data_IF_729607843462
#
_entry.id   IF_729607843462
#
_cell.length_a   1.000
_cell.length_b   1.000
_cell.length_c   1.000
_cell.angle_alpha   90.00
_cell.angle_beta   90.00
_cell.angle_gamma   90.00
#
_symmetry.space_group_name_H-M   'P 1'
#
loop_
_entity.id
_entity.type
_entity.pdbx_description
1 polymer ?
#
# COMPACT_ATOMS: atom_id res chain seq x y z
N UNK A 1 -23.49 -2.33 20.87
CA UNK A 1 -23.04 -1.27 21.20
C UNK A 1 -21.01 -2.35 21.45
N UNK A 2 -20.53 -2.22 20.56
CA UNK A 2 -19.37 -2.49 19.91
C UNK A 2 -18.32 -2.67 21.48
N UNK A 3 -18.09 -4.12 21.92
CA UNK A 3 -17.32 -3.16 23.26
C UNK A 3 -15.51 -3.13 22.93
N UNK A 4 -14.98 -2.52 23.81
CA UNK A 4 -13.62 -2.14 23.09
C UNK A 4 -12.63 -3.12 23.04
N UNK A 5 -13.09 -4.40 23.21
CA UNK A 5 -12.12 -5.72 22.16
C UNK A 5 -12.46 -5.49 20.84
N UNK A 6 -13.66 -5.21 20.12
CA UNK A 6 -14.20 -5.59 18.69
C UNK A 6 -13.48 -4.08 18.31
N UNK A 7 -13.78 -2.82 18.98
CA UNK A 7 -12.88 -1.69 18.69
C UNK A 7 -11.35 -1.80 18.48
N UNK A 8 -10.78 -2.41 18.96
CA UNK A 8 -9.46 -2.84 19.06
C UNK A 8 -9.02 -4.08 18.02
N UNK A 9 -9.45 -5.00 17.70
CA UNK A 9 -10.08 -5.92 17.28
C UNK A 9 -10.34 -5.20 15.37
N UNK A 10 -11.09 -4.57 15.41
CA UNK A 10 -11.31 -3.58 14.11
C UNK A 10 -9.80 -2.65 14.01
N UNK A 11 -9.46 -1.71 14.51
CA UNK A 11 -8.94 -1.14 14.64
C UNK A 11 -7.51 -2.04 14.29
N UNK A 12 -7.18 -2.83 14.89
CA UNK A 12 -5.60 -4.09 14.24
C UNK A 12 -6.36 -4.68 12.81
N UNK A 13 -7.50 -5.03 12.85
CA UNK A 13 -7.51 -5.30 11.32
C UNK A 13 -7.47 -4.22 10.52
N UNK A 14 -7.97 -2.87 11.00
CA UNK A 14 -7.95 -1.50 9.85
C UNK A 14 -6.88 -1.22 9.61
N UNK A 15 -5.45 -1.63 10.71
CA UNK A 15 -4.02 -1.62 10.83
C UNK A 15 -3.17 -2.11 9.66
N UNK A 16 -3.90 -3.34 9.92
CA UNK A 16 -3.00 -4.71 9.26
C UNK A 16 -3.39 -5.00 7.48
N UNK A 17 -4.80 -3.61 7.18
CA UNK A 17 -5.08 -3.38 6.22
C UNK A 17 -4.72 -2.29 5.20
N UNK A 18 -4.29 -1.06 6.51
CA UNK A 18 -3.88 -0.01 5.84
C UNK A 18 -2.34 0.02 5.52
N UNK A 19 -2.25 -0.13 3.88
CA UNK A 19 -1.53 0.00 3.36
C UNK A 19 -0.18 -0.14 3.26
N UNK A 20 0.42 -1.11 3.79
CA UNK A 20 1.88 -2.05 4.17
C UNK A 20 2.21 -2.14 2.32
N UNK A 21 3.84 -2.47 2.27
CA UNK A 21 4.11 -2.40 1.31
C UNK A 21 4.20 -4.26 1.11
N UNK A 22 3.63 -4.59 1.77
CA UNK A 22 3.24 -6.42 1.87
C UNK A 22 2.11 -6.94 0.88
N UNK A 23 2.02 -7.49 0.07
CA UNK A 23 0.47 -8.36 -0.37
C UNK A 23 0.26 -8.86 0.60
N UNK A 24 -0.84 -9.35 1.37
CA UNK A 24 -1.20 -9.41 2.45
C UNK A 24 -2.67 -10.37 1.98
N UNK A 25 -2.94 -12.04 1.19
CA UNK A 25 -3.97 -12.34 1.70
C UNK A 25 -4.17 -13.34 3.02
N UNK A 26 -5.54 -12.59 3.68
CA UNK A 26 -5.10 -13.12 5.31
C UNK A 26 -6.16 -14.08 5.52
N UNK A 27 -7.31 -14.23 4.99
CA UNK A 27 -7.99 -14.90 4.84
C UNK A 27 -7.94 -16.44 3.57
N UNK A 28 -8.93 -17.24 4.37
CA UNK A 28 -9.22 -18.58 2.77
C UNK A 28 -9.77 -18.42 1.77
N UNK A 29 -9.40 -18.40 0.83
CA UNK A 29 -9.63 -17.47 -0.35
C UNK A 29 -9.38 -16.63 -1.49
N UNK A 30 -8.89 -15.64 -0.19
CA UNK A 30 -8.48 -14.75 -0.67
C UNK A 30 -7.80 -15.11 -2.10
N UNK A 31 -8.20 -13.58 -3.14
CA UNK A 31 -7.16 -13.36 -4.22
C UNK A 31 -6.82 -12.09 -4.78
N UNK A 32 -5.82 -12.32 -5.13
CA UNK A 32 -5.39 -11.04 -6.22
C UNK A 32 -4.79 -11.28 -7.23
N UNK A 33 -5.01 -9.97 -8.43
CA UNK A 33 -4.72 -10.19 -9.48
C UNK A 33 -3.78 -9.12 -9.78
N UNK A 34 -2.29 -9.52 -10.09
CA UNK A 34 -1.18 -8.99 -9.78
C UNK A 34 0.32 -9.07 -11.31
N UNK A 35 0.70 -8.04 -11.36
CA UNK A 35 1.53 -8.10 -12.49
C UNK A 35 3.25 -8.26 -11.71
N UNK A 36 4.02 -9.22 -11.74
CA UNK A 36 5.34 -9.24 -11.40
C UNK A 36 6.27 -8.36 -12.31
N UNK A 37 6.25 -7.61 -11.12
CA UNK A 37 7.76 -6.94 -11.44
C UNK A 37 9.26 -6.68 -11.30
N UNK A 38 10.33 -6.69 -12.39
CA UNK A 38 11.44 -6.52 -12.00
C UNK A 38 12.08 -7.78 -11.76
N UNK A 39 13.11 -7.76 -11.09
CA UNK A 39 14.16 -8.98 -10.69
C UNK A 39 13.40 -9.68 -9.12
N UNK A 40 13.59 -10.95 -8.92
CA UNK A 40 13.31 -11.68 -7.58
C UNK A 40 14.50 -11.39 -6.68
N UNK A 41 14.20 -11.11 -5.53
CA UNK A 41 15.02 -11.21 -4.46
C UNK A 41 15.14 -12.54 -3.38
N UNK A 42 15.90 -13.28 -3.46
CA UNK A 42 16.09 -14.42 -2.83
C UNK A 42 16.29 -14.12 -1.32
N UNK A 43 16.15 -14.80 -0.40
CA UNK A 43 16.04 -14.78 1.28
C UNK A 43 16.37 -16.26 1.95
N UNK A 44 17.62 -16.42 2.35
CA UNK A 44 17.91 -17.87 3.13
C UNK A 44 17.48 -16.99 4.35
N UNK A 45 16.71 -18.26 4.95
CA UNK A 45 15.59 -17.55 6.53
C UNK A 45 15.45 -19.11 6.98
N UNK A 46 15.50 -19.09 8.71
CA UNK A 46 15.28 -20.00 9.23
C UNK A 46 14.04 -19.52 10.23
N UNK A 47 12.98 -20.09 10.13
CA UNK A 47 11.71 -19.61 11.33
C UNK A 47 11.80 -19.94 12.54
N UNK A 48 11.75 -19.45 13.31
CA UNK A 48 12.12 -18.77 14.80
C UNK A 48 11.07 -18.40 15.60
N UNK A 49 10.56 -18.87 16.80
CA UNK A 49 9.43 -18.47 17.61
C UNK A 49 8.25 -17.32 16.55
N UNK A 50 8.12 -17.88 15.41
CA UNK A 50 6.98 -17.35 14.77
C UNK A 50 6.84 -16.54 13.79
N UNK A 51 8.42 -16.33 13.27
CA UNK A 51 9.32 -15.54 12.57
C UNK A 51 10.34 -15.66 11.52
N UNK A 52 10.18 -15.38 10.25
CA UNK A 52 11.65 -15.33 9.75
C UNK A 52 12.83 -14.62 10.23
N UNK A 53 13.95 -14.93 9.85
CA UNK A 53 14.81 -14.32 10.45
C UNK A 53 15.62 -15.18 9.68
N UNK A 54 16.81 -14.32 8.90
CA UNK A 54 18.45 -14.94 8.30
C UNK A 54 18.76 -16.15 8.72
N UNK A 55 19.10 -16.79 7.52
CA UNK A 55 19.76 -18.05 7.98
C UNK A 55 21.34 -17.63 8.34
N UNK A 56 21.80 -18.25 9.52
CA UNK A 56 23.20 -18.31 9.39
C UNK A 56 23.78 -19.67 9.89
N UNK A 57 24.91 -19.50 9.89
CA UNK A 57 25.55 -20.53 10.05
C UNK A 57 25.46 -21.32 11.43
N UNK A 58 25.33 -19.77 12.77
CA UNK A 58 25.06 -20.30 14.07
C UNK A 58 23.69 -21.09 14.15
N UNK A 59 22.83 -20.79 13.51
CA UNK A 59 21.10 -21.53 13.29
C UNK A 59 21.59 -22.31 12.96
N UNK A 60 22.45 -22.77 12.09
CA UNK A 60 22.46 -24.09 11.49
C UNK A 60 23.13 -25.37 12.78
N UNK A 61 24.24 -24.40 13.26
CA UNK A 61 25.05 -25.12 13.95
C UNK A 61 23.98 -25.08 15.58
N UNK A 62 23.17 -24.85 15.75
CA UNK A 62 21.92 -25.23 16.61
C UNK A 62 20.62 -26.24 15.96
N UNK A 63 21.23 -26.78 15.17
CA UNK A 63 19.99 -27.73 14.42
C UNK A 63 19.22 -27.58 13.77
N UNK A 64 19.16 -25.63 12.93
CA UNK A 64 17.87 -25.37 12.32
C UNK A 64 18.01 -25.50 11.10
N UNK A 65 17.42 -25.47 10.53
CA UNK A 65 17.14 -25.79 8.62
C UNK A 65 16.93 -24.42 8.29
N UNK A 66 17.54 -24.38 6.87
CA UNK A 66 17.36 -23.32 5.93
C UNK A 66 15.98 -23.66 5.16
N UNK A 67 16.10 -22.56 4.92
CA UNK A 67 14.09 -22.26 3.81
C UNK A 67 14.55 -21.35 2.91
N UNK A 68 14.20 -21.19 2.06
CA UNK A 68 14.44 -20.26 0.79
C UNK A 68 12.92 -19.48 1.28
N UNK A 69 12.87 -18.23 1.14
CA UNK A 69 11.90 -17.33 0.37
C UNK A 69 12.25 -16.49 -0.21
N UNK A 70 11.18 -15.84 -1.07
CA UNK A 70 11.41 -15.12 -2.87
C UNK A 70 10.83 -13.90 -2.65
N UNK A 71 11.02 -12.95 -2.44
CA UNK A 71 10.14 -11.54 -2.60
C UNK A 71 10.49 -10.98 -3.75
N UNK A 72 8.95 -10.43 -3.98
CA UNK A 72 8.60 -10.07 -5.71
C UNK A 72 8.12 -8.66 -5.27
N UNK A 73 8.65 -7.89 -5.96
CA UNK A 73 7.57 -6.20 -6.38
C UNK A 73 6.45 -7.05 -7.53
N UNK A 74 5.40 -6.62 -6.78
CA UNK A 74 4.38 -7.03 -7.75
C UNK A 74 2.84 -5.89 -8.09
N UNK A 75 2.72 -5.69 -9.05
CA UNK A 75 1.45 -4.13 -9.71
C UNK A 75 0.38 -4.85 -9.10
N UNK A 76 -0.49 -4.48 -8.34
CA UNK A 76 -1.88 -4.64 -7.87
C UNK A 76 -2.59 -4.46 -9.43
N UNK A 77 -3.05 -5.03 -10.09
CA UNK A 77 -3.49 -4.71 -11.41
C UNK A 77 -4.93 -3.78 -11.45
N UNK A 78 -5.58 -3.97 -10.39
CA UNK A 78 -6.93 -2.87 -10.45
C UNK A 78 -6.10 -1.78 -9.90
N UNK A 79 -5.55 -1.65 -9.18
CA UNK A 79 -4.93 -0.31 -8.12
C UNK A 79 -4.10 0.37 -8.90
N UNK A 80 -2.73 -0.37 -9.23
CA UNK A 80 -1.59 -0.14 -9.93
C UNK A 80 -0.69 0.27 -8.81
N UNK A 81 -0.99 0.03 -7.30
CA UNK A 81 0.00 0.42 -6.38
C UNK A 81 1.02 -1.21 -6.20
N UNK A 82 2.20 -0.70 -6.40
CA UNK A 82 3.20 -1.83 -5.97
C UNK A 82 3.35 -2.01 -4.43
N UNK A 83 3.27 -3.66 -4.52
CA UNK A 83 3.79 -4.28 -2.92
C UNK A 83 4.47 -5.27 -3.10
N UNK A 84 4.72 -5.68 -2.35
CA UNK A 84 5.75 -7.35 -2.02
C UNK A 84 5.53 -8.39 -1.46
N UNK A 85 5.52 -9.38 -2.66
CA UNK A 85 5.07 -10.65 -2.23
C UNK A 85 5.78 -11.32 -1.80
N UNK A 86 5.73 -11.83 -0.61
CA UNK A 86 7.38 -12.72 -0.41
C UNK A 86 6.57 -14.68 -0.25
N UNK A 87 6.74 -15.50 -0.75
CA UNK A 87 6.70 -16.64 -1.06
C UNK A 87 7.67 -17.70 -1.13
N UNK A 88 7.42 -18.85 -0.87
CA UNK A 88 8.02 -19.80 -0.98
C UNK A 88 8.50 -20.97 -2.10
N UNK A 89 9.64 -21.68 -2.50
CA UNK A 89 10.20 -22.53 -3.35
C UNK A 89 9.19 -22.99 -3.99
N UNK A 90 8.10 -23.42 -3.67
CA UNK A 90 7.01 -24.32 -4.27
C UNK A 90 6.30 -22.89 -5.27
N UNK A 91 6.14 -21.81 -5.00
CA UNK A 91 5.66 -21.09 -5.43
C UNK A 91 6.40 -19.77 -6.67
N UNK A 92 7.92 -20.12 -6.32
CA UNK A 92 8.73 -19.66 -7.42
C UNK A 92 8.73 -20.76 -8.60
N UNK A 93 8.79 -21.78 -8.19
CA UNK A 93 8.87 -22.70 -9.20
C UNK A 93 7.53 -23.15 -9.98
N UNK A 94 6.66 -22.85 -9.75
CA UNK A 94 4.93 -22.41 -10.06
C UNK A 94 5.30 -20.89 -11.21
N UNK A 95 5.47 -20.02 -10.83
CA UNK A 95 6.06 -18.65 -11.32
C UNK A 95 6.97 -19.03 -11.97
N UNK A 96 8.47 -19.57 -12.23
CA UNK A 96 9.18 -19.83 -13.01
C UNK A 96 8.42 -20.42 -14.58
N UNK A 97 7.42 -21.98 -14.29
CA UNK A 97 6.83 -22.14 -15.13
C UNK A 97 5.94 -21.71 -15.88
N UNK A 98 4.69 -20.52 -15.51
CA UNK A 98 4.07 -19.82 -15.85
C UNK A 98 4.57 -18.47 -16.52
N UNK A 99 6.11 -18.28 -16.58
CA UNK A 99 6.66 -16.78 -17.16
C UNK A 99 7.31 -17.12 -18.19
N UNK A 100 7.80 -18.31 -18.00
CA UNK A 100 8.07 -19.01 -19.08
C UNK A 100 7.03 -19.26 -20.19
N UNK A 101 6.39 -19.51 -20.04
CA UNK A 101 5.04 -19.65 -21.12
C UNK A 101 4.14 -18.93 -21.83
N UNK A 102 3.58 -18.17 -20.71
CA UNK A 102 2.52 -16.46 -20.98
C UNK A 102 3.84 -14.92 -20.89
N UNK A 103 5.37 -15.22 -20.41
CA UNK A 103 5.60 -14.06 -20.34
C UNK A 103 5.42 -13.50 -18.81
N UNK A 104 6.38 -12.83 -17.92
CA UNK A 104 6.56 -12.10 -17.31
C UNK A 104 5.69 -10.60 -16.79
N UNK A 105 6.04 -9.98 -17.89
CA UNK A 105 5.95 -8.79 -18.87
C UNK A 105 4.52 -8.23 -18.97
N UNK A 106 3.75 -9.70 -19.37
CA UNK A 106 2.76 -9.32 -20.68
C UNK A 106 1.78 -9.91 -19.85
N UNK A 107 1.32 -10.53 -18.92
CA UNK A 107 0.33 -11.34 -18.43
C UNK A 107 0.28 -10.62 -16.54
N UNK A 108 -0.98 -10.55 -16.57
CA UNK A 108 -1.15 -10.45 -14.96
C UNK A 108 -1.83 -12.10 -14.22
N UNK A 109 -1.54 -11.82 -13.42
CA UNK A 109 -1.64 -13.22 -13.14
C UNK A 109 -2.28 -13.32 -11.86
N UNK A 110 -3.68 -14.24 -11.17
CA UNK A 110 -4.20 -14.51 -10.20
C UNK A 110 -3.46 -15.15 -8.86
N UNK A 111 -3.01 -14.87 -8.18
CA UNK A 111 -2.59 -15.26 -7.12
C UNK A 111 -3.49 -15.77 -5.51
N UNK A 112 -4.44 -16.92 -5.25
CA UNK A 112 -4.79 -17.04 -4.46
C UNK A 112 -4.43 -18.02 -3.20
N UNK A 113 -4.60 -17.40 -2.05
CA UNK A 113 -4.74 -18.36 -1.00
C UNK A 113 -5.72 -19.37 -0.28
N UNK A 114 -4.89 -20.80 0.08
CA UNK A 114 -6.27 -21.45 0.34
C UNK A 114 -5.50 -22.27 1.63
N UNK A 115 -6.61 -21.69 2.65
CA UNK A 115 -6.21 -22.31 4.23
C UNK A 115 -6.72 -21.15 4.84
N UNK A 116 -7.14 -21.78 5.85
CA UNK A 116 -7.28 -20.21 6.92
C UNK A 116 -6.08 -19.83 8.13
N UNK A 117 -6.40 -18.33 8.37
CA UNK A 117 -5.01 -17.74 9.06
C UNK A 117 -4.54 -19.24 9.86
N UNK A 118 -3.25 -19.13 10.23
CA UNK A 118 -2.39 -20.13 10.93
C UNK A 118 -2.55 -21.27 10.48
N UNK A 119 -3.24 -21.44 9.15
CA UNK A 119 -3.40 -23.13 9.01
C UNK A 119 -2.03 -23.54 8.24
N UNK A 120 -1.20 -25.05 9.47
CA UNK A 120 -0.05 -25.12 8.50
C UNK A 120 -0.36 -25.67 7.13
N UNK A 121 -1.31 -25.98 6.77
CA UNK A 121 -1.72 -26.51 5.35
C UNK A 121 -1.92 -25.53 4.45
N UNK A 122 -1.72 -24.20 5.15
CA UNK A 122 -1.72 -22.86 3.60
C UNK A 122 -0.98 -23.10 2.52
N UNK A 123 -1.60 -23.02 1.61
CA UNK A 123 -1.02 -23.06 0.47
C UNK A 123 -1.52 -21.81 -0.79
N UNK A 124 -0.64 -21.33 -1.56
CA UNK A 124 -0.81 -20.11 -2.44
C UNK A 124 -0.49 -21.04 -4.15
N UNK A 125 -1.67 -20.58 -4.96
CA UNK A 125 -1.54 -21.26 -6.14
C UNK A 125 -1.61 -19.81 -6.88
N UNK A 126 -0.67 -20.05 -8.28
CA UNK A 126 -0.63 -18.55 -9.13
C UNK A 126 -1.35 -19.29 -10.57
N UNK A 127 -1.91 -18.39 -10.90
CA UNK A 127 -2.66 -19.03 -12.61
C UNK A 127 -2.45 -17.72 -13.31
N UNK A 128 -2.45 -17.89 -14.91
CA UNK A 128 -2.27 -16.83 -15.74
C UNK A 128 -3.88 -16.53 -15.71
N UNK A 129 -4.39 -14.66 -15.30
CA UNK A 129 -5.18 -13.96 -15.52
C UNK A 129 -6.12 -13.94 -16.65
N UNK A 130 -5.09 -12.94 -17.23
CA UNK A 130 -5.52 -11.87 -18.33
C UNK A 130 -3.90 -11.06 -18.79
N UNK A 131 -3.73 -11.19 -20.52
CA UNK A 131 -3.29 -10.71 -21.17
C UNK A 131 -3.00 -9.51 -21.03
N UNK A 132 -2.11 -8.00 -21.01
CA UNK A 132 -1.66 -7.25 -20.88
C UNK A 132 -2.13 -6.60 -22.14
N UNK A 133 -2.26 -5.25 -22.36
CA UNK A 133 -2.69 -4.37 -23.73
C UNK A 133 -0.90 -3.60 -23.51
N UNK A 134 -0.58 -3.81 -24.64
CA UNK A 134 0.86 -3.02 -24.52
C UNK A 134 0.95 -1.58 -23.97
N UNK A 135 -0.20 -0.84 -23.70
CA UNK A 135 -0.21 0.54 -22.37
C UNK A 135 -0.16 -0.14 -21.59
N UNK A 136 -0.99 -1.03 -21.07
CA UNK A 136 -0.87 -1.72 -19.80
C UNK A 136 0.61 -2.19 -19.27
N UNK A 137 1.39 -2.69 -20.05
CA UNK A 137 2.57 -3.13 -19.85
C UNK A 137 3.58 -2.02 -19.80
N UNK A 138 3.39 -1.23 -20.49
CA UNK A 138 3.98 -0.02 -20.92
C UNK A 138 3.70 0.98 -19.00
N UNK A 139 2.56 1.12 -18.65
CA UNK A 139 1.73 1.76 -17.43
C UNK A 139 2.48 0.77 -16.20
N UNK A 140 2.72 -0.58 -16.38
CA UNK A 140 3.12 -1.22 -15.05
C UNK A 140 4.22 -1.01 -14.68
N UNK A 141 5.15 -1.19 -15.56
CA UNK A 141 7.15 -1.23 -16.35
C UNK A 141 7.04 -0.07 -16.00
N UNK A 142 6.84 1.26 -15.83
CA UNK A 142 6.59 2.73 -15.24
C UNK A 142 6.64 2.92 -14.04
N UNK A 143 6.40 1.40 -13.00
CA UNK A 143 5.89 2.00 -11.76
C UNK A 143 7.19 1.79 -10.82
N UNK A 144 6.98 2.76 -9.81
CA UNK A 144 8.22 2.77 -9.02
C UNK A 144 8.26 1.49 -8.21
N UNK A 145 9.05 0.85 -8.05
CA UNK A 145 9.42 -0.36 -7.48
C UNK A 145 10.09 -0.79 -6.11
N UNK A 146 9.94 -1.27 -5.08
CA UNK A 146 10.38 -1.07 -3.72
C UNK A 146 12.30 -1.69 -3.95
N UNK A 147 12.44 -1.10 -3.03
CA UNK A 147 13.91 -1.41 -3.45
C UNK A 147 14.08 -2.71 -2.05
N UNK A 148 14.11 -3.91 -2.47
CA UNK A 148 13.83 -5.11 -1.61
C UNK A 148 14.77 -5.15 -0.83
N UNK A 149 16.28 -5.05 -0.84
CA UNK A 149 17.26 -5.24 0.01
C UNK A 149 17.28 -4.20 1.11
N UNK A 150 16.52 -2.62 1.24
CA UNK A 150 17.01 -1.83 1.71
C UNK A 150 15.66 -2.21 2.67
N UNK A 151 14.57 -2.65 1.98
CA UNK A 151 13.08 -2.73 2.94
C UNK A 151 13.27 -4.01 3.71
N UNK A 152 14.06 -4.64 3.45
CA UNK A 152 14.69 -5.78 4.40
C UNK A 152 15.41 -5.61 5.68
N UNK A 153 16.57 -4.71 5.19
CA UNK A 153 17.73 -3.68 5.87
C UNK A 153 17.01 -3.01 7.53
N UNK A 154 16.00 -2.53 6.71
CA UNK A 154 15.10 -1.68 7.68
C UNK A 154 14.18 -2.57 8.74
N UNK A 155 13.77 -3.38 8.01
CA UNK A 155 12.94 -4.63 8.81
C UNK A 155 13.70 -5.34 9.65
N UNK A 156 14.98 -5.21 9.59
CA UNK A 156 16.02 -6.03 10.59
C UNK A 156 16.75 -5.03 12.03
N UNK A 157 16.70 -4.03 11.09
CA UNK A 157 17.29 -2.89 12.26
C UNK A 157 16.06 -2.48 13.55
N UNK A 158 14.91 -2.30 12.94
CA UNK A 158 13.57 -2.45 13.72
C UNK A 158 13.38 -3.36 14.75
N UNK A 159 13.96 -4.85 14.27
CA UNK A 159 14.18 -5.77 15.16
C UNK A 159 14.89 -6.20 16.51
N UNK A 160 16.23 -5.52 16.18
CA UNK A 160 17.46 -5.74 16.84
C UNK A 160 17.03 -4.58 18.35
N UNK A 161 16.71 -3.66 17.81
CA UNK A 161 16.24 -2.53 19.26
C UNK A 161 15.01 -2.68 19.70
N UNK A 162 14.86 -3.66 20.75
CA UNK A 162 13.36 -3.26 21.50
C UNK A 162 13.19 -1.55 21.87
N UNK A 163 13.30 -0.73 21.25
CA UNK A 163 13.31 0.88 21.09
C UNK A 163 13.13 1.23 19.71
N UNK A 164 12.03 1.92 19.35
CA UNK A 164 11.64 2.32 18.09
C UNK A 164 13.12 2.87 17.53
N UNK A 165 13.86 2.37 15.94
CA UNK A 165 14.68 2.79 15.46
C UNK A 165 14.51 4.82 15.58
N UNK A 166 15.97 5.09 15.62
CA UNK A 166 15.93 6.88 15.53
C UNK A 166 16.43 6.82 13.92
N UNK A 167 15.71 7.20 13.62
CA UNK A 167 16.66 7.64 11.82
C UNK A 167 16.55 6.60 11.00
N UNK A 168 14.90 6.43 10.66
CA UNK A 168 14.62 6.07 9.04
C UNK A 168 14.03 7.66 9.04
N UNK A 169 14.51 8.54 7.87
CA UNK A 169 14.23 9.87 7.38
C UNK A 169 12.57 9.58 7.44
N UNK A 170 12.05 10.37 7.89
CA UNK A 170 10.60 10.42 7.89
C UNK A 170 10.32 11.11 7.30
N UNK A 171 9.80 9.80 5.72
CA UNK A 171 8.41 10.39 5.23
C UNK A 171 7.14 9.83 6.23
N UNK A 172 7.33 11.26 7.18
CA UNK A 172 6.12 11.13 8.41
C UNK A 172 4.96 10.41 7.94
N UNK A 173 4.73 9.63 8.67
CA UNK A 173 3.64 9.50 9.43
C UNK A 173 2.64 10.37 9.59
N UNK A 174 1.73 10.76 8.77
CA UNK A 174 1.73 11.86 8.20
C UNK A 174 0.80 12.61 9.55
N UNK A 175 1.19 13.76 10.38
CA UNK A 175 1.11 14.14 11.44
C UNK A 175 -0.26 15.16 10.48
N UNK A 176 -1.58 14.90 11.51
CA UNK A 176 -2.66 15.33 10.86
C UNK A 176 -2.18 17.44 10.87
N UNK A 177 -2.26 17.69 9.64
CA UNK A 177 -2.11 19.53 9.61
C UNK A 177 -2.27 20.04 10.27
N UNK A 178 -1.19 21.28 10.37
CA UNK A 178 -1.28 21.86 11.61
C UNK A 178 -2.56 22.56 11.97
N UNK A 179 -3.13 22.59 13.30
CA UNK A 179 -4.53 23.09 14.16
C UNK A 179 -4.85 24.27 13.25
N UNK A 180 -3.81 25.14 13.09
CA UNK A 180 -4.15 26.53 12.89
C UNK A 180 -4.53 26.47 11.24
N UNK A 181 -3.80 25.56 10.51
CA UNK A 181 -4.23 26.09 9.13
C UNK A 181 -5.61 24.84 8.47
N UNK A 182 -5.92 23.60 9.45
CA UNK A 182 -6.95 22.76 9.55
C UNK A 182 -7.97 23.75 9.70
N UNK A 183 -7.98 24.67 10.47
CA UNK A 183 -9.17 25.51 10.64
C UNK A 183 -9.17 27.12 9.71
N UNK A 184 -8.34 27.07 9.08
CA UNK A 184 -7.61 27.81 8.17
C UNK A 184 -8.93 27.52 6.92
N UNK A 185 -8.20 26.19 6.20
CA UNK A 185 -8.67 25.11 5.63
C UNK A 185 -10.29 25.27 5.50
N UNK A 186 -10.92 24.85 6.64
CA UNK A 186 -12.25 24.59 7.12
C UNK A 186 -12.71 25.97 7.07
N UNK A 187 -12.40 26.92 7.39
CA UNK A 187 -13.13 28.20 7.08
C UNK A 187 -13.57 28.80 5.80
N UNK A 188 -12.63 28.28 5.06
CA UNK A 188 -12.28 28.89 3.74
C UNK A 188 -12.89 28.35 2.51
N UNK A 189 -13.42 26.78 2.91
CA UNK A 189 -14.30 26.18 2.48
C UNK A 189 -16.13 25.84 3.27
N UNK A 190 -16.01 26.21 4.13
CA UNK A 190 -17.21 26.96 4.71
C UNK A 190 -18.34 27.67 4.46
N UNK A 191 -17.22 28.37 3.18
CA UNK A 191 -17.22 29.74 3.05
C UNK A 191 -17.41 29.54 0.97
N UNK A 192 -17.68 28.51 0.69
CA UNK A 192 -17.73 27.56 -0.55
C UNK A 192 -19.07 26.52 -0.96
N UNK A 193 -19.86 26.43 -1.87
CA UNK A 193 -20.62 25.70 -2.08
C UNK A 193 -20.46 24.26 -2.01
N UNK A 194 -21.02 23.56 -0.92
CA UNK A 194 -21.06 22.15 -1.04
C UNK A 194 -20.50 20.89 -1.93
N UNK A 195 -20.33 21.13 -3.05
CA UNK A 195 -19.54 20.58 -4.17
C UNK A 195 -18.23 20.93 -4.14
N UNK A 196 -17.54 21.86 -3.91
CA UNK A 196 -16.41 22.22 -3.67
C UNK A 196 -15.34 21.88 -2.57
N UNK A 197 -16.51 21.55 -0.93
CA UNK A 197 -16.47 20.38 -0.09
C UNK A 197 -16.05 19.39 -0.77
N UNK A 198 -16.77 18.50 -1.32
CA UNK A 198 -16.90 17.06 -1.68
C UNK A 198 -15.73 16.99 -2.65
N UNK A 199 -15.77 18.22 -3.40
CA UNK A 199 -14.26 17.68 -4.23
C UNK A 199 -13.21 18.10 -4.03
N UNK A 200 -12.76 18.61 -2.71
CA UNK A 200 -11.80 18.78 -1.72
C UNK A 200 -11.62 17.57 -1.10
N UNK A 201 -12.51 17.00 -0.77
CA UNK A 201 -12.35 15.38 0.25
C UNK A 201 -11.58 14.22 -0.69
N UNK A 202 -13.05 14.59 -1.94
CA UNK A 202 -12.26 13.20 -3.19
C UNK A 202 -10.80 13.77 -3.36
N UNK A 203 -10.34 14.87 -4.10
CA UNK A 203 -8.97 15.58 -4.66
C UNK A 203 -7.74 14.76 -3.67
N UNK A 204 -7.92 14.95 -2.04
CA UNK A 204 -7.21 14.33 -1.32
C UNK A 204 -7.28 13.35 -0.59
N UNK A 205 -8.20 11.87 -1.32
CA UNK A 205 -8.72 11.17 -0.34
C UNK A 205 -8.78 11.09 0.82
N UNK A 206 -9.67 12.17 1.53
CA UNK A 206 -9.72 12.11 3.16
C UNK A 206 -11.31 12.30 3.31
N UNK A 207 -11.46 11.75 4.60
CA UNK A 207 -13.06 11.88 5.57
C UNK A 207 -13.46 13.57 6.25
N UNK A 208 -12.20 13.78 6.41
CA UNK A 208 -12.56 15.21 7.45
C UNK A 208 -10.81 15.68 7.04
N UNK A 209 -11.07 17.47 6.67
CA UNK A 209 -10.09 18.62 6.75
C UNK A 209 -9.19 18.23 8.01
N UNK A 210 -8.86 17.26 9.08
CA UNK A 210 -8.12 16.86 10.16
C UNK A 210 -7.34 15.95 9.61
N UNK A 211 -7.85 14.75 9.36
CA UNK A 211 -7.51 14.02 8.53
C UNK A 211 -6.07 14.32 7.45
N UNK A 212 -6.45 15.26 7.17
CA UNK A 212 -5.36 16.00 5.55
C UNK A 212 -3.72 15.69 6.54
N UNK A 213 -2.69 14.88 5.63
CA UNK A 213 -1.38 14.74 5.95
C UNK A 213 -0.67 15.75 6.02
N UNK A 214 -0.25 16.55 6.64
CA UNK A 214 1.18 17.91 6.72
C UNK A 214 1.64 18.07 5.56
N UNK A 215 2.18 16.93 5.09
CA UNK A 215 2.90 16.38 3.80
C UNK A 215 1.88 17.16 2.53
N UNK A 216 0.92 17.13 2.94
CA UNK A 216 -0.14 17.63 1.77
C UNK A 216 -1.11 19.05 2.01
N UNK A 217 -0.30 19.93 3.53
CA UNK A 217 -1.16 21.16 3.53
C UNK A 217 -0.41 22.36 3.24
N UNK A 218 0.37 22.40 1.77
CA UNK A 218 0.60 23.69 0.94
C UNK A 218 -0.07 23.33 -0.26
N UNK A 219 -0.06 22.22 -0.54
CA UNK A 219 -1.45 21.53 -1.52
C UNK A 219 -3.06 22.07 -1.68
N UNK A 220 -3.13 21.87 -0.20
CA UNK A 220 -4.61 22.04 0.04
C UNK A 220 -4.63 23.69 0.05
N UNK A 221 -4.31 23.89 0.60
CA UNK A 221 -3.88 25.80 0.63
C UNK A 221 -4.53 26.22 -0.62
N UNK A 222 -3.53 25.69 -1.31
CA UNK A 222 -2.91 25.91 -3.16
C UNK A 222 -4.54 25.59 -3.84
N UNK A 223 -5.04 24.28 -2.80
CA UNK A 223 -6.10 23.97 -3.82
C UNK A 223 -7.63 24.64 -3.52
N UNK A 224 -7.48 25.18 -2.39
CA UNK A 224 -8.50 26.07 -2.00
C UNK A 224 -8.92 27.20 -2.38
N UNK A 225 -7.60 27.57 -2.05
CA UNK A 225 -7.05 28.93 -3.26
C UNK A 225 -7.62 28.71 -4.50
N UNK A 226 -7.54 27.89 -5.09
CA UNK A 226 -8.04 28.22 -6.05
C UNK A 226 -9.88 27.63 -6.37
N UNK A 227 -10.21 26.85 -6.01
CA UNK A 227 -11.75 26.83 -5.61
C UNK A 227 -12.51 28.44 -5.20
N UNK A 228 -11.65 29.16 -4.25
CA UNK A 228 -11.82 30.34 -3.66
C UNK A 228 -12.13 31.25 -5.40
N UNK A 229 -10.93 31.15 -6.02
CA UNK A 229 -10.88 31.50 -7.08
C UNK A 229 -12.02 31.59 -8.53
N UNK A 230 -12.41 30.18 -8.58
CA UNK A 230 -13.40 29.84 -9.53
C UNK A 230 -14.44 29.67 -9.01
N UNK A 231 -15.30 29.57 -7.81
CA UNK A 231 -16.40 29.95 -7.36
C UNK A 231 -17.08 31.47 -6.98
N UNK A 232 -15.39 32.65 -6.44
CA UNK A 232 -15.50 33.85 -6.59
C UNK A 232 -15.93 34.40 -7.80
N UNK A 233 -15.13 34.27 -9.08
CA UNK A 233 -15.17 34.35 -10.32
C UNK A 233 -16.70 34.21 -11.00
N UNK A 234 -17.15 32.76 -10.65
CA UNK A 234 -18.47 32.27 -11.25
C UNK A 234 -19.69 33.50 -10.15
N UNK A 235 -19.22 33.87 -9.00
CA UNK A 235 -20.19 34.87 -8.32
C UNK A 235 -20.70 35.95 -8.83
N UNK A 236 -19.93 36.57 -9.75
CA UNK A 236 -19.67 37.59 -10.26
C UNK A 236 -20.13 37.63 -11.37
N UNK A 237 -20.36 36.30 -12.43
CA UNK A 237 -20.98 36.37 -13.66
C UNK A 237 -22.28 36.17 -13.74
N UNK A 238 -23.40 36.13 -12.33
CA UNK A 238 -24.59 35.77 -12.43
C UNK A 238 -25.32 36.87 -11.66
N UNK A 239 -24.79 38.00 -11.80
CA UNK A 239 -25.79 39.34 -10.92
C UNK A 239 -25.77 40.86 -11.88
N UNK A 240 -26.84 40.38 -13.28
CA UNK A 240 -26.85 41.80 -13.52
C UNK A 240 -28.57 42.21 -12.59
N UNK A 241 -28.03 42.95 -11.75
CA UNK A 241 -29.16 44.50 -11.24
C UNK A 241 -30.34 45.36 -12.14
N UNK A 242 -29.66 45.24 -13.75
CA UNK A 242 -30.56 45.99 -13.98
C UNK A 242 -30.66 45.62 -15.79
N UNK A 243 -31.58 44.83 -15.98
CA UNK A 243 -32.30 45.00 -17.39
C UNK A 243 -32.36 43.91 -18.17
N UNK A 244 -33.21 43.33 -19.14
CA UNK A 244 -34.52 44.31 -19.48
C UNK A 244 -35.79 44.39 -18.67
#
# INVERSE_FOLDING_TARGET
MANMWEKVEELVRKHEQEGGAWLKLANDGDTAVVVVLGEPHPREVVFLEGKYVLWSEKLQAQGHKASLRVAYNVGVYGTREVKVLEMGSAFFNTLNEVRKKYGQETWAFEVKRRGAAKDPKTTYSILPDRQLTPEETAAFQALRLHDLPKLYAAEAVGAASGTPPPGASSAKASEPVDVKLAQAIATALKALPREAVDRFLQKFAVQRIRDLPASKGELARAFVDALVREYSAESVADVDPFGP
#
